data_IF_104339683246
#
_entry.id   IF_104339683246
#
_cell.length_a   1.000
_cell.length_b   1.000
_cell.length_c   1.000
_cell.angle_alpha   90.00
_cell.angle_beta   90.00
_cell.angle_gamma   90.00
#
_symmetry.space_group_name_H-M   'P 1'
#
loop_
_entity.id
_entity.type
_entity.pdbx_description
1 polymer ?
#
# COMPACT_ATOMS: atom_id res chain seq x y z
N UNK A 1 -26.22 6.16 14.52
CA UNK A 1 -26.70 4.92 13.84
C UNK A 1 -26.50 5.31 12.46
N UNK A 2 -26.86 6.39 11.64
CA UNK A 2 -27.19 6.87 10.93
C UNK A 2 -25.72 6.34 9.80
N UNK A 3 -24.91 5.72 10.30
CA UNK A 3 -23.88 6.12 9.18
C UNK A 3 -23.59 4.63 9.35
N UNK A 4 -24.29 3.52 10.06
CA UNK A 4 -23.57 2.27 10.06
C UNK A 4 -23.28 1.00 8.90
N UNK A 5 -24.58 1.65 7.49
CA UNK A 5 -24.67 1.16 6.57
C UNK A 5 -23.05 1.47 5.89
N UNK A 6 -22.55 2.72 5.89
CA UNK A 6 -21.63 2.58 5.39
C UNK A 6 -19.58 2.40 5.74
N UNK A 7 -20.15 1.35 7.26
CA UNK A 7 -19.13 1.16 7.73
C UNK A 7 -18.70 -0.38 6.96
N UNK A 8 -19.40 -0.60 6.29
CA UNK A 8 -18.99 -1.65 5.59
C UNK A 8 -18.58 -1.28 4.14
N UNK A 9 -19.00 -0.56 3.31
CA UNK A 9 -18.56 -0.06 2.24
C UNK A 9 -17.15 0.77 2.58
N UNK A 10 -16.73 1.27 3.37
CA UNK A 10 -15.65 2.19 3.77
C UNK A 10 -14.29 0.79 3.80
N UNK A 11 -14.56 -0.23 5.11
CA UNK A 11 -14.00 -1.39 4.62
C UNK A 11 -13.40 -1.60 3.50
N UNK A 12 -14.28 -1.99 2.31
CA UNK A 12 -13.58 -2.50 1.13
C UNK A 12 -12.97 -1.55 0.44
N UNK A 13 -13.72 -0.29 0.40
CA UNK A 13 -12.60 0.44 -0.26
C UNK A 13 -11.07 0.97 0.41
N UNK A 14 -10.97 0.50 1.81
CA UNK A 14 -9.79 0.48 2.37
C UNK A 14 -8.97 -0.75 1.75
N UNK A 15 -9.42 -1.79 1.53
CA UNK A 15 -8.79 -3.03 0.84
C UNK A 15 -8.22 -2.44 -0.39
N UNK A 16 -9.51 -1.62 -1.49
CA UNK A 16 -9.07 -1.21 -2.55
C UNK A 16 -7.97 -0.12 -2.86
N UNK A 17 -7.86 0.91 -1.42
CA UNK A 17 -6.74 2.09 -1.80
C UNK A 17 -5.19 1.32 -1.28
N UNK A 18 -5.66 0.08 -0.59
CA UNK A 18 -3.98 -0.66 -0.20
C UNK A 18 -3.54 -0.62 -1.34
N UNK A 19 -3.49 -1.34 -2.55
CA UNK A 19 -3.24 -1.63 -3.77
C UNK A 19 -2.65 0.22 -4.29
N UNK A 20 -3.10 0.99 -3.99
CA UNK A 20 -2.23 1.91 -4.77
C UNK A 20 -1.30 2.77 -4.73
N UNK A 21 -0.77 3.05 -3.25
CA UNK A 21 0.70 2.95 -3.13
C UNK A 21 1.66 1.87 -4.48
N UNK A 22 1.06 0.92 -3.89
CA UNK A 22 2.46 0.15 -5.17
C UNK A 22 1.90 0.42 -6.60
N UNK A 23 0.82 0.49 -6.77
CA UNK A 23 0.62 1.55 -8.16
C UNK A 23 1.36 2.62 -8.65
N UNK A 24 1.48 2.97 -7.62
CA UNK A 24 2.01 4.43 -7.91
C UNK A 24 3.69 4.60 -8.12
N UNK A 25 4.08 3.79 -6.84
CA UNK A 25 5.65 3.43 -7.31
C UNK A 25 6.00 2.52 -8.68
N UNK A 26 5.20 1.43 -8.98
CA UNK A 26 5.58 1.42 -10.30
C UNK A 26 5.33 2.20 -11.27
N UNK A 27 4.38 3.82 -11.89
CA UNK A 27 4.16 4.22 -12.05
C UNK A 27 5.05 5.27 -12.14
N UNK A 28 5.76 5.91 -10.86
CA UNK A 28 6.74 6.64 -10.62
C UNK A 28 8.04 6.28 -11.13
N UNK A 29 8.35 4.79 -11.24
CA UNK A 29 9.63 4.17 -11.72
C UNK A 29 10.00 4.26 -13.35
N UNK A 30 8.45 3.92 -13.63
CA UNK A 30 8.53 4.58 -15.45
C UNK A 30 8.89 6.17 -15.74
N UNK A 31 8.82 6.92 -14.84
CA UNK A 31 8.80 8.24 -15.05
C UNK A 31 10.43 8.59 -14.94
N UNK A 32 11.06 8.16 -13.68
CA UNK A 32 12.07 8.26 -13.29
C UNK A 32 12.79 7.26 -14.03
N UNK A 33 12.90 6.42 -15.14
CA UNK A 33 13.79 5.73 -16.26
C UNK A 33 13.44 6.33 -17.47
N UNK A 34 12.54 7.83 -17.36
CA UNK A 34 12.34 8.37 -18.62
C UNK A 34 11.03 8.08 -19.62
N UNK A 35 10.64 7.00 -19.45
CA UNK A 35 9.67 6.40 -20.31
C UNK A 35 8.27 6.63 -19.81
N UNK A 36 8.11 7.82 -20.50
CA UNK A 36 6.59 9.13 -19.76
C UNK A 36 6.03 8.30 -21.04
N UNK A 37 6.50 7.94 -22.47
CA UNK A 37 5.41 7.11 -23.14
C UNK A 37 5.09 5.77 -22.58
N UNK A 38 5.46 4.84 -21.75
CA UNK A 38 4.80 4.09 -21.17
C UNK A 38 3.47 4.37 -20.51
N UNK A 39 3.78 5.53 -19.52
CA UNK A 39 3.14 5.67 -18.49
C UNK A 39 2.12 6.03 -19.07
N UNK A 40 1.65 7.23 -20.06
CA UNK A 40 0.91 7.45 -20.57
C UNK A 40 -0.34 6.29 -20.94
N UNK A 41 0.41 5.10 -21.77
CA UNK A 41 0.21 4.17 -22.45
C UNK A 41 -0.98 3.16 -21.62
N UNK A 42 -0.31 2.92 -20.25
CA UNK A 42 -0.79 2.07 -18.85
C UNK A 42 -1.60 3.00 -18.82
N UNK A 43 -1.88 4.08 -18.48
CA UNK A 43 -2.78 5.18 -17.81
C UNK A 43 -4.46 5.39 -19.09
N UNK A 44 -4.12 5.31 -19.97
CA UNK A 44 -4.82 5.28 -20.90
C UNK A 44 -5.57 3.88 -20.75
N UNK A 45 -4.72 2.62 -20.96
CA UNK A 45 -5.29 1.48 -20.86
C UNK A 45 -6.30 1.14 -19.64
N UNK A 46 -5.95 1.50 -18.36
CA UNK A 46 -7.34 1.44 -17.63
C UNK A 46 -8.30 1.87 -17.82
N UNK A 47 -8.15 3.32 -18.56
CA UNK A 47 -9.58 4.38 -19.01
C UNK A 47 -10.70 3.36 -18.63
N UNK A 48 -11.04 2.60 -19.79
CA UNK A 48 -11.82 1.67 -20.45
C UNK A 48 -12.39 0.60 -19.64
N UNK A 49 -11.69 -0.18 -18.34
CA UNK A 49 -11.95 -1.02 -17.58
C UNK A 49 -12.64 -0.41 -16.24
N UNK A 50 -11.95 0.79 -16.27
CA UNK A 50 -12.54 1.56 -15.03
C UNK A 50 -14.39 1.71 -15.63
N UNK A 51 -14.16 2.69 -16.57
CA UNK A 51 -15.66 2.97 -17.03
C UNK A 51 -16.44 1.77 -17.28
N UNK A 52 -15.70 0.36 -18.11
CA UNK A 52 -17.00 -0.72 -18.20
C UNK A 52 -16.89 -1.29 -16.80
N UNK A 53 -16.71 -1.66 -15.67
CA UNK A 53 -17.06 -1.78 -14.07
C UNK A 53 -17.80 -0.73 -13.87
N UNK A 54 -17.71 0.64 -13.96
CA UNK A 54 -18.65 1.42 -13.75
C UNK A 54 -20.19 1.30 -14.05
N UNK A 55 -20.52 1.27 -15.72
CA UNK A 55 -21.50 0.99 -16.64
C UNK A 55 -22.29 -0.01 -15.52
N UNK A 56 -21.49 -1.35 -14.97
CA UNK A 56 -21.89 -2.00 -15.25
C UNK A 56 -22.43 -2.37 -13.67
N UNK A 57 -22.00 -1.52 -12.73
CA UNK A 57 -22.13 -2.09 -11.29
C UNK A 57 -23.19 -0.80 -11.18
N UNK A 58 -23.41 0.63 -12.01
CA UNK A 58 -24.53 1.35 -11.46
C UNK A 58 -25.58 0.92 -11.07
N UNK A 59 -26.20 0.13 -12.17
CA UNK A 59 -27.77 -0.28 -12.24
C UNK A 59 -27.90 -1.24 -10.37
N UNK A 60 -26.52 -1.63 -10.25
CA UNK A 60 -26.94 -2.74 -9.22
C UNK A 60 -26.62 -1.92 -7.76
N UNK A 61 -26.14 -0.75 -7.37
CA UNK A 61 -26.56 -0.13 -6.40
C UNK A 61 -24.91 0.29 -5.91
N UNK A 62 -25.05 0.99 -4.67
CA UNK A 62 -23.61 2.00 -4.39
C UNK A 62 -22.88 0.28 -3.68
N UNK A 63 -23.14 -0.69 -3.09
CA UNK A 63 -22.66 -2.02 -3.30
C UNK A 63 -21.71 -2.39 -3.95
N UNK A 64 -22.70 -2.87 -5.23
CA UNK A 64 -21.95 -3.33 -6.25
C UNK A 64 -20.86 -2.79 -6.90
N UNK A 65 -20.86 -1.27 -7.05
CA UNK A 65 -20.01 -0.38 -7.42
C UNK A 65 -19.37 -0.02 -6.82
N UNK A 66 -19.18 0.00 -5.38
CA UNK A 66 -17.40 -0.25 -4.36
C UNK A 66 -17.00 -1.66 -4.52
N UNK A 67 -17.59 -2.95 -4.90
CA UNK A 67 -16.95 -3.96 -5.15
C UNK A 67 -16.32 -4.22 -6.73
N UNK A 68 -17.08 -3.85 -7.86
CA UNK A 68 -16.40 -3.47 -8.96
C UNK A 68 -15.47 -2.40 -9.33
N UNK A 69 -15.06 -1.31 -7.96
CA UNK A 69 -14.17 -0.40 -8.01
C UNK A 69 -12.72 -1.38 -7.19
N UNK A 70 -13.37 -2.16 -6.59
CA UNK A 70 -12.29 -3.44 -5.81
C UNK A 70 -11.46 -4.47 -7.11
N UNK A 71 -12.18 -4.46 -7.40
CA UNK A 71 -11.64 -5.79 -8.51
C UNK A 71 -11.22 -4.63 -10.12
N UNK A 72 -11.52 -3.87 -9.75
CA UNK A 72 -10.97 -2.88 -11.38
C UNK A 72 -9.93 -2.56 -10.82
N UNK A 73 -9.44 -1.83 -9.08
CA UNK A 73 -8.18 -1.51 -8.85
C UNK A 73 -7.05 -2.72 -8.68
N UNK A 74 -7.52 -3.91 -9.07
CA UNK A 74 -6.73 -5.63 -8.35
C UNK A 74 -6.17 -5.25 -10.01
N UNK A 75 -6.87 -5.42 -10.88
CA UNK A 75 -6.83 -5.56 -12.60
C UNK A 75 -5.57 -4.53 -12.85
N UNK A 76 -6.02 -3.15 -12.51
CA UNK A 76 -5.05 -1.93 -12.58
C UNK A 76 -4.18 -2.08 -12.29
N UNK A 77 -3.85 -3.06 -11.14
CA UNK A 77 -2.55 -3.10 -10.41
C UNK A 77 -1.90 -4.22 -11.19
N UNK A 78 -2.29 -5.10 -11.39
CA UNK A 78 -1.32 -6.17 -12.54
C UNK A 78 -1.18 -5.16 -13.88
N UNK A 79 -1.96 -4.83 -14.47
CA UNK A 79 -1.41 -3.68 -15.70
C UNK A 79 -0.06 -2.51 -15.29
N UNK A 80 -0.25 -1.81 -14.24
CA UNK A 80 0.56 -1.30 -13.58
C UNK A 80 2.11 -1.86 -13.11
N UNK A 81 2.15 -3.14 -12.67
CA UNK A 81 3.23 -3.90 -12.10
C UNK A 81 3.87 -4.79 -13.24
N UNK A 82 3.28 -4.82 -14.80
CA UNK A 82 3.95 -5.62 -15.53
C UNK A 82 4.84 -5.29 -16.31
N UNK A 83 4.90 -3.64 -16.77
CA UNK A 83 6.13 -3.38 -17.14
C UNK A 83 6.69 -2.77 -16.81
N UNK A 84 6.95 -2.28 -15.60
CA UNK A 84 8.04 -1.82 -14.58
C UNK A 84 8.42 -3.34 -14.62
N UNK A 85 8.05 -4.00 -14.17
CA UNK A 85 8.32 -5.45 -13.85
C UNK A 85 9.14 -6.10 -14.85
N UNK A 86 8.76 -5.78 -16.19
CA UNK A 86 9.77 -6.28 -16.74
C UNK A 86 11.04 -5.66 -17.32
N UNK A 87 11.27 -4.20 -17.20
CA UNK A 87 12.22 -3.85 -17.30
C UNK A 87 12.85 -3.68 -16.12
N UNK A 88 12.29 -3.76 -14.67
CA UNK A 88 13.71 -3.80 -13.52
C UNK A 88 13.33 -5.26 -13.27
N UNK A 89 13.01 -6.59 -13.52
CA UNK A 89 13.28 -7.62 -12.99
C UNK A 89 12.23 -7.44 -12.12
N UNK A 90 11.22 -6.81 -11.59
CA UNK A 90 10.81 -7.04 -9.88
C UNK A 90 9.30 -7.04 -10.58
N UNK A 91 8.75 -7.85 -10.75
CA UNK A 91 7.38 -7.88 -11.54
C UNK A 91 6.08 -8.24 -10.44
N UNK A 92 4.68 -8.49 -10.60
CA UNK A 92 3.74 -8.13 -9.91
C UNK A 92 3.82 -9.19 -8.74
N UNK A 93 4.13 -10.45 -9.02
CA UNK A 93 3.97 -11.33 -8.40
C UNK A 93 4.98 -11.01 -7.10
N UNK A 94 6.69 -10.90 -7.54
CA UNK A 94 7.47 -10.65 -6.82
C UNK A 94 6.60 -9.38 -5.79
N UNK A 95 6.22 -8.17 -6.07
CA UNK A 95 5.77 -6.84 -5.62
C UNK A 95 4.45 -7.75 -4.24
N UNK A 96 3.62 -8.70 -4.99
CA UNK A 96 2.71 -9.28 -3.69
C UNK A 96 3.55 -10.01 -3.30
N UNK A 97 4.49 -10.49 -3.05
CA UNK A 97 5.01 -11.31 -2.28
C UNK A 97 5.74 -10.73 -1.02
N UNK A 98 6.20 -9.55 -1.42
CA UNK A 98 7.11 -8.80 -0.17
C UNK A 98 5.99 -7.91 0.28
N UNK A 99 4.74 -7.34 -0.28
CA UNK A 99 3.87 -7.23 0.34
C UNK A 99 3.19 -7.96 1.00
N UNK A 100 2.71 -9.11 0.76
CA UNK A 100 2.38 -10.44 2.30
C UNK A 100 3.22 -10.03 3.24
N UNK A 101 4.72 -9.93 3.28
CA UNK A 101 5.30 -9.79 4.52
C UNK A 101 4.71 -8.89 5.29
N UNK A 102 4.45 -7.79 4.55
CA UNK A 102 4.05 -6.34 5.66
C UNK A 102 3.08 -6.61 5.89
N UNK A 103 1.75 -7.13 5.45
CA UNK A 103 0.49 -8.02 6.05
C UNK A 103 0.29 -8.49 7.12
N UNK A 104 1.78 -9.20 7.43
CA UNK A 104 1.43 -10.72 8.39
C UNK A 104 2.64 -9.67 9.44
N UNK A 105 3.18 -9.07 9.07
CA UNK A 105 3.67 -7.72 10.36
C UNK A 105 2.69 -7.17 11.09
N UNK A 106 1.62 -6.80 10.06
CA UNK A 106 0.80 -5.49 10.77
C UNK A 106 -0.41 -7.00 11.10
N UNK A 107 -0.57 -8.21 11.00
CA UNK A 107 -1.18 -8.82 11.34
C UNK A 107 -0.56 -8.77 13.16
N UNK A 108 0.30 -9.62 13.01
CA UNK A 108 1.11 -9.50 14.71
C UNK A 108 0.98 -8.16 15.40
N UNK A 109 0.79 -7.00 14.79
CA UNK A 109 0.78 -6.16 15.96
C UNK A 109 -0.30 -5.57 15.62
N UNK A 110 -1.45 -6.07 15.10
CA UNK A 110 -2.70 -5.66 15.43
C UNK A 110 -3.33 -6.42 16.15
N UNK A 111 -2.84 -7.72 16.34
CA UNK A 111 -3.32 -8.91 17.60
C UNK A 111 -3.07 -8.32 18.84
N UNK A 112 -1.81 -8.11 19.05
CA UNK A 112 -1.33 -7.08 20.24
C UNK A 112 -1.59 -6.03 20.77
N UNK A 113 -2.27 -5.31 19.82
CA UNK A 113 -2.88 -4.09 19.67
C UNK A 113 -3.77 -4.15 20.42
N UNK A 114 -4.74 -5.13 19.93
CA UNK A 114 -6.21 -5.75 20.40
C UNK A 114 -6.22 -6.50 22.10
N UNK A 115 -5.40 -6.96 22.29
CA UNK A 115 -5.05 -7.74 23.31
C UNK A 115 -4.84 -6.74 24.65
N UNK A 116 -3.67 -5.24 24.51
CA UNK A 116 -3.76 -4.81 25.17
C UNK A 116 -5.45 -3.81 25.39
N UNK A 117 -6.03 -3.58 24.41
CA UNK A 117 -7.41 -3.04 24.57
C UNK A 117 -8.49 -4.52 25.53
N UNK A 118 -8.00 -5.34 25.76
CA UNK A 118 -8.91 -5.81 26.70
C UNK A 118 -8.76 -6.14 27.31
N UNK A 119 -7.53 -5.79 28.22
CA UNK A 119 -6.91 -5.67 29.47
C UNK A 119 -6.78 -4.23 30.05
N UNK A 120 -6.74 -3.23 29.34
CA UNK A 120 -6.44 -1.96 29.97
C UNK A 120 -7.96 -1.11 29.57
N UNK A 121 -8.59 -0.29 30.96
CA UNK A 121 -9.81 -0.07 30.47
C UNK A 121 -9.97 1.71 30.65
N UNK A 122 -8.84 2.11 30.72
CA UNK A 122 -8.59 3.69 30.70
C UNK A 122 -7.83 3.85 28.88
N UNK A 123 -8.54 4.69 28.47
CA UNK A 123 -9.03 4.92 26.76
C UNK A 123 -7.78 5.68 26.98
N UNK A 124 -7.29 6.79 27.69
CA UNK A 124 -6.02 7.60 27.55
C UNK A 124 -4.97 6.56 27.54
N UNK A 125 -5.00 5.65 28.36
CA UNK A 125 -3.34 4.96 28.67
C UNK A 125 -3.26 4.11 27.65
N UNK A 126 -4.53 3.17 27.33
CA UNK A 126 -4.72 2.49 26.11
C UNK A 126 -4.03 3.27 24.82
N UNK A 127 -4.67 4.16 24.26
CA UNK A 127 -3.69 4.77 23.44
C UNK A 127 -2.55 5.27 22.74
N UNK A 128 -2.02 5.33 24.50
CA UNK A 128 -0.36 5.71 24.34
C UNK A 128 -0.01 4.07 24.79
N UNK A 129 0.18 3.25 25.68
CA UNK A 129 -0.02 1.99 25.14
C UNK A 129 0.43 1.64 23.99
N UNK A 130 -0.57 1.28 23.38
CA UNK A 130 -1.62 0.27 22.04
C UNK A 130 -0.31 0.93 21.11
N UNK A 131 -0.23 2.38 20.61
CA UNK A 131 0.48 3.01 19.54
C UNK A 131 2.27 2.98 19.86
N UNK A 132 2.93 2.92 21.30
CA UNK A 132 3.71 2.78 21.61
C UNK A 132 4.48 1.01 21.30
N UNK A 133 3.61 0.24 21.49
CA UNK A 133 3.90 -0.89 21.80
C UNK A 133 3.45 -1.30 20.25
N UNK A 134 2.32 -1.37 19.41
CA UNK A 134 2.36 -0.94 18.15
C UNK A 134 3.38 -0.53 17.09
N UNK A 135 3.96 0.41 17.67
CA UNK A 135 5.36 1.04 16.66
C UNK A 135 6.52 -0.34 17.15
N UNK A 136 6.50 -0.15 18.13
CA UNK A 136 7.76 -1.45 18.72
C UNK A 136 7.69 -2.35 17.82
N UNK A 137 6.49 -3.63 18.12
CA UNK A 137 6.37 -4.63 17.51
C UNK A 137 6.29 -4.36 15.93
N UNK A 138 6.20 -3.52 14.89
CA UNK A 138 5.87 -3.37 13.88
C UNK A 138 7.29 -3.52 13.37
N UNK A 139 8.58 -2.59 14.15
CA UNK A 139 9.72 -2.53 13.88
C UNK A 139 10.46 -3.35 13.73
N UNK A 140 10.45 -4.28 15.15
CA UNK A 140 10.67 -5.37 14.98
C UNK A 140 10.46 -6.66 14.09
N UNK A 141 8.89 -6.62 13.78
CA UNK A 141 8.65 -7.79 12.59
C UNK A 141 9.27 -7.06 11.26
N UNK A 142 9.29 -5.74 11.21
CA UNK A 142 10.33 -5.44 9.74
C UNK A 142 11.36 -5.89 10.02
N UNK A 143 12.31 -5.87 10.82
CA UNK A 143 13.41 -6.54 11.25
C UNK A 143 13.88 -7.86 11.01
N UNK A 144 13.00 -8.50 11.57
CA UNK A 144 12.94 -10.48 11.04
C UNK A 144 12.44 -10.47 9.74
N UNK A 145 11.98 -9.60 9.34
CA UNK A 145 11.28 -10.47 8.09
C UNK A 145 12.10 -9.98 6.89
N UNK A 146 13.07 -8.89 7.74
CA UNK A 146 14.35 -8.19 6.25
C UNK A 146 13.50 -7.47 5.40
N UNK A 147 12.12 -6.42 5.74
CA UNK A 147 11.53 -5.56 5.00
C UNK A 147 12.43 -4.38 4.72
N UNK A 148 12.87 -4.37 5.51
CA UNK A 148 13.67 -3.08 5.89
C UNK A 148 15.38 -2.94 5.88
N UNK A 149 15.60 -2.74 4.62
CA UNK A 149 17.33 -3.18 4.67
C UNK A 149 17.44 -1.78 4.96
N UNK A 150 18.20 -1.99 6.38
CA UNK A 150 19.18 -0.70 6.60
C UNK A 150 20.05 -0.10 6.01
N UNK A 151 20.97 -0.94 5.20
CA UNK A 151 21.98 -0.74 4.01
C UNK A 151 21.65 0.24 3.39
N UNK A 152 20.42 0.76 3.05
CA UNK A 152 19.79 1.98 2.01
C UNK A 152 19.59 3.21 2.74
N UNK A 153 19.67 2.95 4.41
CA UNK A 153 19.85 4.26 5.20
C UNK A 153 21.31 4.62 5.26
N UNK A 154 22.01 4.07 5.30
CA UNK A 154 23.45 4.16 5.32
C UNK A 154 24.29 4.78 4.21
N UNK A 155 23.91 4.17 2.92
CA UNK A 155 23.88 4.90 1.39
C UNK A 155 23.12 6.05 1.51
N UNK A 156 21.66 6.79 2.26
CA UNK A 156 21.28 7.68 2.04
C UNK A 156 22.14 9.22 3.10
N UNK A 157 22.78 8.53 4.40
CA UNK A 157 23.31 9.54 5.00
C UNK A 157 24.50 9.78 4.77
N UNK A 158 25.20 8.78 4.28
CA UNK A 158 26.71 8.97 2.97
C UNK A 158 26.35 9.89 1.84
N UNK A 159 25.29 10.07 1.73
CA UNK A 159 25.33 10.63 0.80
C UNK A 159 24.78 12.37 0.96
N UNK A 160 23.89 12.85 2.16
CA UNK A 160 23.82 13.92 2.60
C UNK A 160 25.21 14.65 3.04
N UNK A 161 25.96 13.37 4.08
CA UNK A 161 27.22 13.63 4.25
C UNK A 161 28.11 14.46 3.30
N UNK A 162 28.06 13.85 2.10
CA UNK A 162 28.88 14.36 0.94
C UNK A 162 28.44 15.35 0.35
N UNK A 163 27.24 15.49 -0.07
CA UNK A 163 26.90 16.80 -0.65
C UNK A 163 26.86 17.79 0.25
N UNK A 164 26.77 17.74 1.74
CA UNK A 164 27.29 19.20 2.48
C UNK A 164 29.14 19.54 2.34
N UNK A 165 29.41 18.63 2.12
CA UNK A 165 30.93 18.78 2.11
C UNK A 165 31.60 19.29 0.58
N UNK A 166 30.73 19.50 -0.28
CA UNK A 166 30.86 20.21 -1.94
C UNK A 166 30.72 21.53 -1.57
N UNK A 167 29.45 21.65 -0.59
CA UNK A 167 29.30 23.54 -0.18
C UNK A 167 30.04 24.52 0.32
N UNK A 168 30.99 23.93 0.90
CA UNK A 168 32.25 24.28 1.77
C UNK A 168 33.30 24.36 0.79
#
# INVERSE_FOLDING_TARGET
>A
EKWLPCVALLQILCFARMLTPLSAINMNALNAIGRSDLFLKIDLSKLPIDIFFLIVTIPLGIKAIVIGNLISTVICFFINAYYPGKILNYGPIKQLKDFIRVFISIGVMSIFVILIRTHIDNVSLQLLLGSILGITIYIICCKIFNIISFSHFNIFSQYIHKNNRNEI
#
